data_IF_749717696416
#
_entry.id   IF_749717696416
#
_cell.length_a   1.000
_cell.length_b   1.000
_cell.length_c   1.000
_cell.angle_alpha   90.00
_cell.angle_beta   90.00
_cell.angle_gamma   90.00
#
_symmetry.space_group_name_H-M   'P 1'
#
loop_
_entity.id
_entity.type
_entity.pdbx_description
1 polymer ?
#
# COMPACT_ATOMS: atom_id res chain seq x y z
N UNK A 1 -29.17 -24.71 28.23
CA UNK A 1 -27.90 -24.66 27.90
C UNK A 1 -27.69 -25.15 26.62
N UNK A 2 -26.96 -24.44 25.50
CA UNK A 2 -26.52 -24.67 24.17
C UNK A 2 -26.99 -23.76 23.23
N UNK A 3 -25.99 -22.96 22.80
CA UNK A 3 -26.02 -21.68 21.90
C UNK A 3 -25.20 -21.23 21.69
N UNK A 4 -23.91 -21.19 22.50
CA UNK A 4 -22.64 -20.40 22.08
C UNK A 4 -21.69 -21.23 21.37
N UNK A 5 -21.81 -22.24 21.17
CA UNK A 5 -20.37 -23.00 20.55
C UNK A 5 -20.66 -22.86 18.72
N UNK A 6 -22.03 -23.11 18.02
CA UNK A 6 -21.91 -22.89 16.68
C UNK A 6 -21.41 -22.03 15.78
N UNK A 7 -21.11 -20.81 16.54
CA UNK A 7 -21.13 -19.22 15.98
C UNK A 7 -19.29 -18.70 15.92
N UNK A 8 -18.58 -19.61 16.35
CA UNK A 8 -17.00 -19.87 15.54
C UNK A 8 -16.61 -20.12 14.40
N UNK A 9 -17.63 -21.36 14.23
CA UNK A 9 -16.97 -22.14 13.11
C UNK A 9 -17.64 -21.08 11.59
N UNK A 10 -18.04 -20.63 11.25
CA UNK A 10 -18.17 -19.66 9.67
C UNK A 10 -17.22 -18.72 9.40
N UNK A 11 -16.77 -18.24 10.20
CA UNK A 11 -15.30 -17.43 9.76
C UNK A 11 -14.61 -17.86 9.43
N UNK A 12 -13.76 -18.89 9.48
CA UNK A 12 -12.84 -19.26 8.68
C UNK A 12 -12.82 -19.50 7.80
N UNK A 13 -13.91 -19.91 7.04
CA UNK A 13 -13.92 -20.64 5.60
C UNK A 13 -12.70 -19.77 4.69
N UNK A 14 -12.48 -18.23 4.87
CA UNK A 14 -11.73 -17.71 4.36
C UNK A 14 -10.52 -17.53 4.71
N UNK A 15 -9.79 -18.09 5.52
CA UNK A 15 -8.90 -18.09 6.18
C UNK A 15 -8.10 -20.01 5.57
N UNK A 16 -6.91 -19.90 5.74
CA UNK A 16 -6.69 -21.60 5.22
C UNK A 16 -6.62 -22.35 6.18
N UNK A 17 -7.22 -23.51 6.15
CA UNK A 17 -6.87 -24.51 6.94
C UNK A 17 -6.20 -24.89 7.90
N UNK A 18 -5.69 -25.65 8.42
CA UNK A 18 -4.61 -25.66 9.74
C UNK A 18 -4.02 -27.14 9.26
N UNK A 19 -2.92 -27.07 10.43
CA UNK A 19 -2.11 -27.83 10.88
C UNK A 19 -0.83 -27.27 11.72
N UNK A 20 -1.04 -27.12 12.94
CA UNK A 20 -0.31 -26.74 14.16
C UNK A 20 -0.30 -27.91 15.34
N UNK A 21 0.24 -28.48 15.58
CA UNK A 21 0.66 -29.29 16.66
C UNK A 21 0.79 -28.08 18.17
N UNK A 22 0.45 -28.38 18.88
CA UNK A 22 0.80 -28.16 20.80
C UNK A 22 1.55 -29.06 21.43
N UNK A 23 2.72 -27.95 21.98
CA UNK A 23 3.11 -28.63 23.17
C UNK A 23 2.97 -27.63 24.53
N UNK A 24 3.15 -27.82 25.76
CA UNK A 24 2.38 -27.03 26.62
C UNK A 24 3.13 -26.33 27.60
N UNK A 25 3.05 -24.83 28.29
CA UNK A 25 3.30 -24.93 29.73
C UNK A 25 4.95 -23.87 29.75
N UNK A 26 4.46 -22.62 30.34
CA UNK A 26 5.13 -22.38 31.78
C UNK A 26 5.04 -21.16 32.19
N UNK A 27 3.74 -20.66 33.10
CA UNK A 27 3.67 -19.87 33.79
C UNK A 27 4.48 -18.17 34.02
N UNK A 28 3.64 -17.18 34.29
CA UNK A 28 4.16 -16.02 34.74
C UNK A 28 3.99 -16.13 36.31
N UNK A 29 4.79 -15.24 36.52
CA UNK A 29 4.43 -14.16 37.67
C UNK A 29 4.66 -13.01 37.91
N UNK A 30 3.40 -12.30 38.57
CA UNK A 30 3.70 -10.80 38.33
C UNK A 30 4.39 -10.14 40.13
N UNK A 31 4.65 -8.72 39.18
CA UNK A 31 4.93 -7.67 40.33
C UNK A 31 4.53 -6.65 39.52
N UNK A 32 3.64 -5.33 40.88
CA UNK A 32 3.68 -4.59 40.92
C UNK A 32 4.74 -3.59 41.20
N UNK A 33 5.25 -2.31 40.91
CA UNK A 33 5.95 -1.16 41.83
C UNK A 33 5.21 -0.11 41.41
N UNK A 34 4.58 0.86 42.42
CA UNK A 34 4.64 2.17 42.12
C UNK A 34 5.56 3.19 42.19
N UNK A 35 5.35 4.41 41.73
CA UNK A 35 6.02 5.59 41.75
C UNK A 35 7.11 6.14 40.82
N UNK A 36 7.55 7.01 40.15
CA UNK A 36 6.54 8.47 40.03
C UNK A 36 6.69 9.60 39.13
N UNK A 37 5.22 9.98 38.50
CA UNK A 37 5.61 10.86 37.26
C UNK A 37 7.23 11.93 37.25
N UNK A 38 7.53 11.66 36.32
CA UNK A 38 8.75 12.75 35.45
C UNK A 38 8.23 13.00 33.94
N UNK A 39 9.30 14.34 34.29
CA UNK A 39 8.62 14.63 32.71
C UNK A 39 9.21 14.27 31.33
N UNK A 40 8.72 14.87 30.46
CA UNK A 40 9.21 14.37 29.30
C UNK A 40 10.87 14.80 28.64
N UNK A 41 11.32 14.07 28.33
CA UNK A 41 12.61 14.05 27.01
C UNK A 41 12.19 13.15 25.92
N UNK A 42 12.91 14.09 24.58
CA UNK A 42 12.09 13.08 23.20
C UNK A 42 13.23 12.03 23.13
N UNK A 43 12.66 11.53 21.82
CA UNK A 43 13.25 10.31 21.55
C UNK A 43 14.87 10.15 21.24
N UNK A 44 15.26 9.34 21.06
CA UNK A 44 16.76 9.21 21.16
C UNK A 44 17.12 8.05 19.96
N UNK A 45 18.18 8.45 19.04
CA UNK A 45 18.70 8.18 17.53
C UNK A 45 18.95 6.74 18.28
N UNK A 46 18.92 5.63 16.80
CA UNK A 46 19.37 4.82 17.41
C UNK A 46 20.85 4.51 15.91
N UNK A 47 21.51 4.13 16.09
CA UNK A 47 23.53 4.00 15.39
C UNK A 47 23.03 2.63 14.86
N UNK A 48 23.28 2.69 13.76
CA UNK A 48 24.00 1.58 12.93
C UNK A 48 25.09 1.88 11.66
N UNK A 49 26.34 2.37 11.71
CA UNK A 49 26.85 3.45 11.46
C UNK A 49 27.36 3.59 9.70
N UNK A 50 27.63 4.42 8.87
CA UNK A 50 28.60 5.90 9.45
C UNK A 50 29.04 6.54 7.83
N UNK A 51 28.54 7.51 7.59
CA UNK A 51 28.11 8.89 8.74
C UNK A 51 27.00 9.85 7.86
N UNK A 52 26.51 9.71 8.74
CA UNK A 52 25.32 11.28 8.40
C UNK A 52 25.25 11.53 10.23
N UNK A 53 26.22 13.11 10.32
CA UNK A 53 26.32 14.12 11.08
C UNK A 53 24.83 14.11 11.74
N UNK A 54 24.99 13.59 13.18
CA UNK A 54 24.04 14.06 14.08
C UNK A 54 23.57 15.90 13.66
N UNK A 55 21.98 15.77 13.34
CA UNK A 55 22.20 17.28 13.36
C UNK A 55 20.36 18.00 13.66
N UNK A 56 20.27 19.12 14.67
CA UNK A 56 18.97 19.40 14.80
C UNK A 56 17.79 19.98 13.81
N UNK A 57 16.52 19.63 13.54
CA UNK A 57 15.90 20.28 12.54
C UNK A 57 15.48 21.68 13.80
N UNK A 58 14.81 22.42 12.78
CA UNK A 58 14.63 23.68 13.05
C UNK A 58 13.74 24.49 12.38
N UNK A 59 12.25 24.70 12.53
CA UNK A 59 10.99 25.83 11.93
C UNK A 59 12.13 27.00 11.06
N UNK A 60 12.25 27.38 9.68
CA UNK A 60 13.01 28.41 9.43
C UNK A 60 12.42 30.00 9.75
N UNK A 61 13.67 31.26 9.71
CA UNK A 61 12.91 32.10 9.89
C UNK A 61 11.80 32.58 8.97
N UNK A 62 11.77 31.81 7.59
CA UNK A 62 10.82 32.57 6.41
C UNK A 62 9.97 31.24 6.28
N UNK A 63 8.57 31.99 6.08
CA UNK A 63 7.56 30.82 5.76
C UNK A 63 8.03 29.94 5.07
N UNK A 64 7.90 28.45 4.92
CA UNK A 64 8.00 27.24 4.32
C UNK A 64 9.58 27.35 3.88
N UNK A 65 10.41 27.17 5.10
CA UNK A 65 11.63 26.95 5.28
C UNK A 65 11.90 25.72 6.42
N UNK A 66 12.64 24.83 5.92
CA UNK A 66 13.25 24.13 7.19
C UNK A 66 14.90 24.32 7.57
N UNK A 67 15.19 24.53 8.53
CA UNK A 67 16.51 24.43 9.28
C UNK A 67 17.30 23.03 9.62
N UNK A 68 18.27 22.74 8.99
CA UNK A 68 19.26 21.60 9.83
C UNK A 68 20.29 22.34 10.33
N UNK A 69 20.71 22.17 11.68
CA UNK A 69 21.64 22.35 11.75
C UNK A 69 22.78 21.68 12.59
N UNK A 70 24.20 22.09 12.55
CA UNK A 70 25.15 21.08 13.17
C UNK A 70 25.95 21.58 13.98
N UNK A 71 26.19 20.58 15.13
CA UNK A 71 26.23 21.07 16.06
C UNK A 71 28.29 20.99 15.59
N UNK A 72 28.45 20.06 14.64
CA UNK A 72 30.20 20.19 14.74
C UNK A 72 30.38 20.88 13.09
N UNK A 73 31.72 21.27 13.13
CA UNK A 73 32.10 21.70 11.35
C UNK A 73 31.92 20.30 10.53
N UNK A 74 31.84 20.76 9.50
CA UNK A 74 31.70 20.44 8.15
C UNK A 74 33.04 20.56 7.43
N UNK A 75 33.46 19.28 7.20
CA UNK A 75 35.13 19.20 6.61
C UNK A 75 35.42 19.06 5.24
N UNK A 76 33.83 18.31 4.69
CA UNK A 76 33.64 18.13 3.20
C UNK A 76 33.59 18.90 2.47
N UNK A 77 33.61 19.53 1.22
CA UNK A 77 33.90 20.29 0.03
C UNK A 77 32.10 20.07 -0.46
N UNK A 78 31.53 18.75 -0.42
CA UNK A 78 30.50 18.17 -1.08
C UNK A 78 29.28 17.82 -0.45
N UNK A 79 27.82 18.14 -0.67
CA UNK A 79 27.05 18.03 0.26
C UNK A 79 25.83 17.07 -0.73
N UNK A 80 25.68 16.12 -0.45
CA UNK A 80 24.15 15.80 -1.14
C UNK A 80 23.18 15.47 -0.27
N UNK A 81 22.13 16.61 -0.80
CA UNK A 81 20.71 16.17 -0.01
C UNK A 81 20.13 14.36 -0.22
N UNK A 82 20.30 13.36 -0.36
CA UNK A 82 19.15 12.31 0.05
C UNK A 82 18.08 12.59 0.46
N UNK A 83 16.95 12.69 -0.37
CA UNK A 83 15.38 12.58 -0.22
C UNK A 83 15.23 10.94 -0.30
N UNK A 84 14.55 10.37 0.85
CA UNK A 84 13.54 9.35 0.97
C UNK A 84 12.64 9.69 -0.21
N UNK A 85 12.03 10.53 -0.37
CA UNK A 85 11.16 10.93 -1.32
C UNK A 85 11.00 11.19 -2.50
N UNK A 86 11.66 10.31 -3.43
CA UNK A 86 11.74 10.22 -4.87
C UNK A 86 10.07 9.23 -5.13
N UNK A 87 9.00 10.32 -4.92
CA UNK A 87 7.48 9.90 -5.47
C UNK A 87 6.41 10.99 -4.35
N UNK A 88 6.57 11.69 -3.94
CA UNK A 88 5.55 12.60 -3.08
C UNK A 88 5.98 14.13 -2.70
N UNK A 89 4.83 14.11 -2.87
CA UNK A 89 4.77 16.34 -3.05
C UNK A 89 5.46 16.63 -2.50
N UNK A 90 6.31 17.50 -3.25
CA UNK A 90 7.58 18.40 -2.50
C UNK A 90 8.67 18.25 -2.78
N UNK A 91 9.43 18.35 -3.84
CA UNK A 91 10.74 18.74 -4.53
C UNK A 91 11.05 20.01 -3.93
N UNK A 92 12.07 20.00 -3.14
CA UNK A 92 12.51 21.42 -2.34
C UNK A 92 13.08 22.41 -4.22
N UNK A 93 13.21 23.64 -3.28
CA UNK A 93 13.26 24.25 -5.00
C UNK A 93 13.96 25.11 -4.59
N UNK A 94 14.95 25.23 -3.58
CA UNK A 94 15.66 26.07 -2.98
C UNK A 94 16.90 24.86 -1.82
N UNK A 95 18.15 24.89 -1.81
CA UNK A 95 19.05 24.23 -1.23
C UNK A 95 20.08 25.42 -1.16
N UNK A 96 20.33 25.49 0.48
CA UNK A 96 21.21 26.80 0.68
C UNK A 96 21.82 25.72 1.77
N UNK A 97 23.34 26.12 1.94
CA UNK A 97 24.04 25.98 2.83
C UNK A 97 24.67 27.38 3.56
N UNK A 98 24.34 27.33 4.69
CA UNK A 98 24.98 28.45 5.56
C UNK A 98 26.38 28.10 6.33
N UNK A 99 26.59 29.01 6.33
CA UNK A 99 27.71 29.16 7.64
C UNK A 99 27.99 30.01 8.68
N UNK A 100 28.28 29.99 10.02
CA UNK A 100 27.96 31.45 11.05
C UNK A 100 29.59 31.91 10.81
N UNK A 101 29.42 32.77 10.87
CA UNK A 101 30.48 33.98 10.54
C UNK A 101 29.87 35.64 11.75
N UNK A 102 30.39 35.64 12.80
CA UNK A 102 30.36 36.49 14.44
C UNK A 102 28.78 36.20 14.32
N UNK A 103 27.97 36.98 14.89
CA UNK A 103 26.60 36.73 15.18
C UNK A 103 25.47 36.31 14.20
N UNK A 104 26.08 36.18 13.01
CA UNK A 104 24.99 35.89 11.99
C UNK A 104 25.26 34.60 10.55
N UNK A 105 24.69 33.90 10.54
CA UNK A 105 24.32 33.08 9.16
C UNK A 105 25.05 33.55 8.12
N UNK A 106 25.95 33.35 7.03
CA UNK A 106 25.99 33.87 5.82
C UNK A 106 26.19 32.60 4.42
N UNK A 107 25.57 32.82 3.61
CA UNK A 107 25.37 31.85 2.56
C UNK A 107 26.74 31.22 1.90
N UNK A 108 27.05 29.85 1.94
CA UNK A 108 28.60 29.96 1.74
C UNK A 108 28.03 28.66 -0.11
N UNK A 109 27.08 28.45 -0.09
CA UNK A 109 26.77 27.93 -1.40
C UNK A 109 25.24 27.76 -1.39
N UNK A 110 24.52 28.03 -3.01
CA UNK A 110 23.26 27.45 -2.89
C UNK A 110 22.70 27.26 -4.56
N UNK A 111 22.05 26.32 -4.61
CA UNK A 111 21.28 25.61 -5.84
C UNK A 111 19.99 26.18 -6.00
N UNK A 112 19.71 26.81 -7.16
CA UNK A 112 17.92 27.26 -6.90
C UNK A 112 17.83 26.53 -8.22
N UNK A 113 16.51 26.57 -8.31
CA UNK A 113 15.20 25.78 -9.19
C UNK A 113 16.14 24.93 -10.85
N UNK A 114 15.65 24.00 -10.76
CA UNK A 114 16.20 22.54 -11.32
C UNK A 114 17.23 21.28 -10.85
N UNK A 115 16.81 20.72 -9.58
CA UNK A 115 17.49 19.66 -9.05
C UNK A 115 16.93 18.37 -9.92
N UNK A 116 18.35 17.93 -10.05
CA UNK A 116 18.26 15.72 -10.07
C UNK A 116 17.51 15.47 -9.04
N UNK A 117 16.77 14.19 -9.15
CA UNK A 117 16.49 13.61 -7.93
C UNK A 117 16.98 13.74 -6.65
N UNK A 118 18.71 13.94 -7.02
CA UNK A 118 19.95 13.80 -5.50
C UNK A 118 20.67 15.38 -6.21
N UNK A 119 19.82 16.23 -5.61
CA UNK A 119 20.90 18.03 -5.67
C UNK A 119 21.86 17.25 -5.04
N UNK A 120 23.06 17.64 -5.99
CA UNK A 120 24.40 17.77 -5.35
C UNK A 120 24.99 19.38 -5.17
N UNK A 121 25.30 19.82 -3.98
CA UNK A 121 25.79 21.42 -3.52
C UNK A 121 27.03 21.02 -3.54
N UNK A 122 28.05 22.04 -4.42
CA UNK A 122 29.56 21.78 -3.88
C UNK A 122 29.49 23.25 -3.69
N UNK A 123 30.99 23.54 -2.46
CA UNK A 123 31.22 24.42 -1.70
C UNK A 123 33.01 24.23 -1.25
N UNK A 124 33.37 25.75 -1.42
CA UNK A 124 34.59 25.67 -0.90
C UNK A 124 34.87 25.33 0.64
N UNK A 125 35.65 24.41 1.10
CA UNK A 125 36.20 24.05 2.48
C UNK A 125 36.23 25.31 2.79
N UNK A 126 35.52 25.89 4.42
CA UNK A 126 35.89 26.53 5.65
C UNK A 126 35.98 26.56 6.55
N UNK A 127 36.36 26.99 7.53
CA UNK A 127 36.95 26.97 8.97
C UNK A 127 36.12 27.05 9.89
N UNK A 128 34.28 27.39 9.45
CA UNK A 128 33.41 27.41 10.71
C UNK A 128 33.14 26.94 11.42
N UNK A 129 32.80 26.79 12.62
CA UNK A 129 32.23 25.96 13.31
C UNK A 129 31.38 25.69 13.57
N UNK A 130 30.14 26.15 13.04
CA UNK A 130 28.85 26.22 12.98
C UNK A 130 28.18 25.90 11.71
N UNK A 131 27.41 25.32 11.58
CA UNK A 131 26.34 25.24 9.83
C UNK A 131 25.04 25.23 9.98
N UNK A 132 24.04 25.52 8.80
CA UNK A 132 23.11 25.26 8.78
C UNK A 132 23.38 25.35 7.48
N UNK A 133 21.69 24.06 7.27
CA UNK A 133 21.32 24.05 5.58
C UNK A 133 19.67 24.69 6.11
N UNK A 134 19.30 25.52 4.87
CA UNK A 134 17.95 26.02 4.85
C UNK A 134 17.63 24.85 3.36
N UNK A 135 16.86 24.68 3.57
CA UNK A 135 15.82 23.90 2.61
C UNK A 135 14.33 24.58 2.18
N UNK A 136 14.17 25.07 1.24
CA UNK A 136 12.81 25.78 1.02
C UNK A 136 12.05 24.70 -0.46
N UNK A 137 11.16 24.40 0.40
CA UNK A 137 10.10 23.70 -0.53
C UNK A 137 8.89 24.20 -1.32
N UNK A 138 7.95 23.98 -2.32
CA UNK A 138 7.12 24.36 -2.71
C UNK A 138 6.27 23.58 -2.76
N UNK A 139 5.52 23.56 -1.78
CA UNK A 139 4.12 22.60 -1.53
C UNK A 139 3.69 23.87 -0.11
N UNK A 140 2.84 24.90 -1.20
CA UNK A 140 2.12 25.68 0.40
C UNK A 140 0.42 24.88 -0.05
N UNK A 141 0.48 23.38 0.75
CA UNK A 141 -0.76 23.00 1.55
C UNK A 141 -0.52 23.42 2.40
N UNK A 142 -1.92 23.05 3.54
CA UNK A 142 -2.24 23.72 5.22
C UNK A 142 -1.44 23.22 5.66
N UNK A 143 -0.52 22.44 5.68
CA UNK A 143 0.39 22.11 7.07
C UNK A 143 1.94 22.19 6.26
N UNK A 144 2.68 23.18 7.25
CA UNK A 144 3.99 23.85 6.92
C UNK A 144 4.86 22.46 6.01
N UNK A 145 6.28 22.74 5.75
CA UNK A 145 7.15 21.45 5.03
C UNK A 145 7.36 20.45 6.33
N UNK A 146 6.98 19.28 5.98
CA UNK A 146 7.62 17.97 6.61
C UNK A 146 8.58 17.23 5.78
N UNK A 147 9.89 17.24 6.04
CA UNK A 147 10.39 16.00 5.49
C UNK A 147 10.94 15.31 6.67
N UNK A 148 9.67 13.85 6.35
CA UNK A 148 10.20 12.90 7.14
C UNK A 148 11.07 11.99 7.28
N UNK A 149 12.15 12.02 6.54
CA UNK A 149 13.06 11.34 6.52
C UNK A 149 14.36 12.53 5.59
N UNK A 150 15.30 12.55 5.77
CA UNK A 150 16.55 13.32 5.02
C UNK A 150 17.79 12.86 5.49
N UNK A 151 18.90 12.09 4.31
CA UNK A 151 20.14 11.10 4.77
C UNK A 151 20.85 12.52 3.73
N UNK A 152 21.54 13.11 4.55
CA UNK A 152 23.08 14.24 4.11
C UNK A 152 24.04 13.21 3.80
N UNK A 153 24.52 13.42 2.85
CA UNK A 153 26.11 12.66 2.41
C UNK A 153 27.08 13.76 2.31
N UNK A 154 28.12 14.03 3.40
CA UNK A 154 28.98 14.70 3.19
C UNK A 154 30.05 13.39 2.85
N UNK A 155 30.86 14.53 1.86
CA UNK A 155 31.76 13.46 0.64
C UNK A 155 33.09 14.58 0.53
N UNK A 156 34.38 14.42 0.56
CA UNK A 156 35.64 14.78 0.23
C UNK A 156 35.86 14.39 -1.11
N UNK A 157 36.58 15.48 -2.03
CA UNK A 157 36.90 14.81 -3.40
C UNK A 157 35.81 14.44 -3.96
N UNK A 158 34.50 14.65 -3.95
CA UNK A 158 33.49 14.69 -5.39
C UNK A 158 33.48 12.50 -5.88
N UNK A 159 32.60 12.11 -5.69
CA UNK A 159 31.46 12.03 -6.44
C UNK A 159 30.31 10.95 -5.25
N UNK A 160 29.27 11.49 -5.53
CA UNK A 160 28.23 10.97 -4.56
C UNK A 160 28.09 9.42 -5.25
N UNK A 161 27.58 8.66 -4.34
CA UNK A 161 27.79 6.82 -4.77
C UNK A 161 25.81 7.05 -5.29
N UNK A 162 25.71 7.29 -6.29
CA UNK A 162 24.36 6.93 -7.05
C UNK A 162 24.31 5.39 -7.21
N UNK A 163 24.29 4.60 -6.01
CA UNK A 163 23.77 3.16 -6.55
C UNK A 163 22.31 3.03 -6.80
N UNK A 164 21.86 3.21 -7.65
CA UNK A 164 20.68 2.79 -8.34
C UNK A 164 20.12 1.71 -7.77
N UNK A 165 19.12 1.25 -6.50
CA UNK A 165 18.49 0.32 -5.87
C UNK A 165 18.24 -1.02 -7.44
N UNK A 166 18.75 -2.19 -7.11
CA UNK A 166 18.86 -3.20 -7.82
C UNK A 166 17.62 -3.97 -7.73
N UNK A 167 16.78 -3.44 -8.44
CA UNK A 167 15.32 -4.45 -9.49
C UNK A 167 15.62 -5.39 -9.50
N UNK A 168 14.84 -6.00 -8.79
CA UNK A 168 14.62 -7.75 -9.22
C UNK A 168 14.81 -8.29 -10.51
N UNK A 169 15.72 -9.41 -10.85
CA UNK A 169 16.14 -9.16 -12.40
C UNK A 169 14.91 -9.97 -13.14
N UNK A 170 14.31 -8.49 -14.35
CA UNK A 170 13.41 -8.83 -14.94
C UNK A 170 13.10 -9.79 -15.78
N UNK A 171 14.20 -11.13 -16.27
CA UNK A 171 14.17 -12.33 -17.07
C UNK A 171 13.40 -13.17 -15.88
N UNK A 172 13.87 -13.36 -14.76
CA UNK A 172 13.40 -14.41 -13.56
C UNK A 172 12.09 -14.13 -13.28
N UNK A 173 11.67 -12.61 -12.88
CA UNK A 173 10.23 -12.04 -12.86
C UNK A 173 9.78 -12.91 -13.78
N UNK A 174 9.64 -12.66 -15.17
CA UNK A 174 8.78 -13.21 -16.43
C UNK A 174 8.96 -14.02 -16.79
N UNK A 175 9.85 -15.45 -16.11
CA UNK A 175 10.07 -16.69 -16.25
C UNK A 175 8.99 -17.46 -15.14
N UNK A 176 9.07 -16.77 -14.26
CA UNK A 176 8.22 -16.83 -12.74
C UNK A 176 6.88 -16.73 -13.26
N UNK A 177 6.79 -16.02 -14.20
CA UNK A 177 5.29 -15.19 -14.56
C UNK A 177 4.74 -16.59 -15.31
N UNK A 178 5.38 -17.13 -16.54
CA UNK A 178 5.24 -17.32 -17.70
C UNK A 178 4.72 -19.13 -16.49
N UNK A 179 5.75 -19.73 -15.85
CA UNK A 179 5.20 -20.65 -14.88
C UNK A 179 4.08 -20.69 -14.28
N UNK A 180 3.44 -19.53 -13.86
CA UNK A 180 2.39 -19.55 -13.03
C UNK A 180 1.06 -19.36 -13.92
N UNK A 181 1.16 -18.99 -15.16
CA UNK A 181 0.44 -18.64 -16.37
C UNK A 181 -0.10 -20.13 -17.00
N UNK A 182 1.27 -20.87 -17.01
CA UNK A 182 1.00 -22.63 -17.42
C UNK A 182 0.49 -23.46 -16.49
N UNK A 183 0.81 -23.53 -14.87
CA UNK A 183 0.13 -23.91 -14.24
C UNK A 183 -1.13 -23.42 -14.29
N UNK A 184 -1.67 -22.17 -13.96
CA UNK A 184 -3.10 -22.15 -14.57
C UNK A 184 -4.24 -22.23 -15.55
N UNK A 185 -3.03 -22.50 -16.74
CA UNK A 185 -3.66 -23.40 -17.73
C UNK A 185 -3.63 -24.86 -17.91
N UNK A 186 -2.63 -25.14 -17.25
CA UNK A 186 -2.61 -27.02 -17.02
C UNK A 186 -3.69 -27.19 -16.08
N UNK A 187 -3.77 -26.57 -14.87
CA UNK A 187 -4.50 -27.27 -13.71
C UNK A 187 -6.44 -26.91 -14.20
N UNK A 188 -6.98 -26.09 -15.48
CA UNK A 188 -8.00 -25.71 -15.68
C UNK A 188 -8.45 -27.28 -16.21
N UNK A 189 -9.74 -27.68 -15.36
CA UNK A 189 -10.71 -28.94 -15.29
C UNK A 189 -11.31 -28.44 -17.02
N UNK A 190 -11.53 -29.63 -17.83
CA UNK A 190 -12.42 -30.04 -18.78
C UNK A 190 -13.86 -29.36 -18.87
N UNK A 191 -14.69 -29.28 -17.26
CA UNK A 191 -15.74 -28.22 -17.88
C UNK A 191 -15.35 -26.89 -17.41
N UNK A 192 -14.09 -26.44 -17.85
CA UNK A 192 -13.62 -24.82 -17.86
C UNK A 192 -13.70 -24.08 -16.29
N UNK A 193 -13.82 -24.60 -15.02
CA UNK A 193 -13.12 -24.65 -13.90
C UNK A 193 -12.17 -24.78 -13.43
N UNK A 194 -11.64 -24.56 -12.28
CA UNK A 194 -10.44 -25.14 -11.57
C UNK A 194 -11.34 -25.63 -10.26
N UNK A 195 -10.16 -26.47 -9.37
CA UNK A 195 -10.33 -26.89 -8.52
C UNK A 195 -9.88 -25.50 -6.97
N UNK A 196 -10.73 -25.50 -6.67
CA UNK A 196 -10.96 -24.26 -5.11
C UNK A 196 -12.19 -24.54 -4.12
N UNK A 197 -11.68 -24.61 -2.81
CA UNK A 197 -13.20 -24.95 -2.38
C UNK A 197 -14.06 -23.30 -2.32
N UNK A 198 -13.73 -22.32 -3.01
CA UNK A 198 -14.72 -21.20 -3.38
C UNK A 198 -15.38 -21.32 -4.99
N UNK A 199 -15.08 -22.63 -5.54
CA UNK A 199 -15.81 -22.62 -6.63
C UNK A 199 -17.33 -22.90 -7.42
N UNK A 200 -17.90 -23.37 -6.01
CA UNK A 200 -19.30 -24.10 -5.81
C UNK A 200 -20.08 -22.92 -5.47
N UNK A 201 -19.58 -21.67 -4.51
CA UNK A 201 -20.23 -20.69 -4.20
C UNK A 201 -20.14 -19.59 -4.71
N UNK A 202 -18.69 -19.23 -5.49
CA UNK A 202 -18.12 -17.91 -5.94
C UNK A 202 -17.86 -18.59 -7.46
N UNK A 203 -18.41 -18.97 -8.27
CA UNK A 203 -18.34 -19.22 -9.53
C UNK A 203 -17.94 -18.21 -10.57
N UNK A 204 -18.46 -16.87 -10.52
CA UNK A 204 -18.04 -15.79 -11.42
C UNK A 204 -16.89 -15.21 -10.85
N UNK A 205 -16.64 -14.94 -9.54
CA UNK A 205 -15.47 -14.86 -8.76
C UNK A 205 -14.15 -15.82 -9.32
N UNK A 206 -14.30 -16.75 -8.82
CA UNK A 206 -13.05 -17.52 -9.02
C UNK A 206 -12.51 -17.04 -10.48
N UNK A 207 -13.51 -17.61 -12.17
CA UNK A 207 -13.77 -17.34 -13.12
C UNK A 207 -12.94 -15.84 -13.59
N UNK A 208 -13.57 -15.07 -12.76
CA UNK A 208 -13.04 -13.48 -12.68
C UNK A 208 -12.15 -12.91 -12.53
N UNK A 209 -11.42 -13.57 -11.45
CA UNK A 209 -10.08 -13.83 -10.57
C UNK A 209 -8.92 -13.90 -11.69
N UNK A 210 -9.06 -15.44 -12.32
CA UNK A 210 -8.32 -16.16 -13.22
C UNK A 210 -8.15 -15.16 -14.65
N UNK A 211 -9.50 -14.66 -14.79
CA UNK A 211 -9.55 -14.02 -16.18
C UNK A 211 -8.81 -12.62 -15.98
N UNK A 212 -8.68 -11.85 -15.06
CA UNK A 212 -8.05 -10.54 -14.23
C UNK A 212 -6.63 -10.89 -14.41
N UNK A 213 -6.14 -12.18 -13.75
CA UNK A 213 -4.76 -12.38 -13.56
C UNK A 213 -3.70 -13.01 -14.88
N UNK A 214 -4.68 -13.55 -15.79
CA UNK A 214 -4.82 -13.88 -17.45
C UNK A 214 -3.61 -12.43 -18.25
N UNK A 215 -5.18 -11.79 -18.21
CA UNK A 215 -5.08 -10.68 -19.02
C UNK A 215 -4.03 -9.59 -18.70
N UNK A 216 -3.66 -9.76 -17.39
CA UNK A 216 -2.76 -8.85 -16.22
C UNK A 216 -1.26 -9.59 -16.51
N UNK A 217 -1.33 -10.48 -16.89
CA UNK A 217 -0.10 -11.72 -17.42
C UNK A 217 0.10 -11.62 -18.91
N UNK A 218 -0.34 -10.81 -19.47
CA UNK A 218 -0.54 -10.36 -20.71
C UNK A 218 -0.90 -11.75 -22.02
N UNK A 219 -1.81 -12.15 -21.57
CA UNK A 219 -2.62 -12.76 -22.30
C UNK A 219 -3.36 -11.98 -23.18
N UNK A 220 -3.98 -11.65 -25.02
CA UNK A 220 -4.42 -10.97 -25.59
C UNK A 220 -5.65 -11.03 -25.42
N UNK A 221 -6.53 -10.10 -25.51
CA UNK A 221 -8.20 -9.99 -25.55
C UNK A 221 -8.87 -11.16 -26.39
N UNK A 222 -8.09 -11.38 -27.50
CA UNK A 222 -9.04 -12.30 -28.18
C UNK A 222 -8.48 -13.73 -27.90
N UNK A 223 -7.62 -13.90 -27.17
CA UNK A 223 -7.29 -15.46 -26.67
C UNK A 223 -8.15 -16.36 -26.76
N UNK A 224 -8.18 -17.25 -26.87
CA UNK A 224 -9.64 -18.09 -26.71
C UNK A 224 -10.17 -18.93 -25.62
N UNK A 225 -9.05 -18.63 -24.46
CA UNK A 225 -9.44 -18.86 -23.11
C UNK A 225 -9.86 -17.54 -22.36
N UNK A 226 -9.59 -16.44 -22.77
CA UNK A 226 -10.45 -15.46 -22.64
C UNK A 226 -11.66 -15.00 -22.80
N UNK A 227 -11.75 -15.34 -24.26
CA UNK A 227 -12.95 -14.92 -24.71
C UNK A 227 -13.96 -16.25 -23.46
N UNK A 228 -13.19 -18.07 -23.88
CA UNK A 228 -14.43 -18.76 -22.80
C UNK A 228 -15.14 -17.81 -21.21
N UNK A 229 -13.63 -17.84 -21.06
CA UNK A 229 -13.78 -17.25 -19.66
C UNK A 229 -14.61 -15.53 -19.45
N UNK A 230 -14.72 -14.87 -20.69
CA UNK A 230 -15.53 -13.61 -20.38
C UNK A 230 -17.22 -14.12 -20.63
N UNK A 231 -17.81 -15.44 -21.36
CA UNK A 231 -18.51 -16.05 -21.85
C UNK A 231 -19.56 -16.56 -20.76
N UNK A 232 -18.56 -17.30 -19.73
CA UNK A 232 -18.91 -17.76 -19.00
C UNK A 232 -19.19 -16.93 -17.56
N UNK A 233 -18.56 -15.77 -17.63
CA UNK A 233 -18.71 -14.73 -16.73
C UNK A 233 -19.87 -13.67 -16.30
N UNK A 234 -20.18 -13.44 -18.07
CA UNK A 234 -21.70 -13.35 -18.52
C UNK A 234 -22.57 -14.25 -18.43
N UNK A 235 -22.93 -15.18 -18.38
CA UNK A 235 -23.82 -15.93 -17.82
C UNK A 235 -24.41 -16.59 -16.69
N UNK A 236 -23.48 -16.19 -15.52
CA UNK A 236 -24.09 -16.29 -14.70
C UNK A 236 -24.38 -14.80 -14.21
N UNK A 237 -25.18 -15.66 -12.86
CA UNK A 237 -25.87 -14.12 -12.05
C UNK A 237 -25.18 -13.35 -11.02
N UNK A 238 -25.44 -11.79 -10.97
CA UNK A 238 -24.76 -11.14 -10.31
C UNK A 238 -25.58 -11.69 -8.51
N UNK A 239 -24.59 -12.31 -7.80
CA UNK A 239 -25.24 -12.53 -6.78
C UNK A 239 -24.59 -11.98 -5.57
N UNK A 240 -23.34 -11.86 -5.69
CA UNK A 240 -22.17 -11.30 -4.36
C UNK A 240 -21.41 -10.63 -4.88
N UNK A 241 -20.89 -9.58 -3.99
CA UNK A 241 -20.21 -8.05 -4.10
C UNK A 241 -19.43 -8.51 -4.69
N UNK A 242 -18.37 -9.24 -4.16
CA UNK A 242 -16.65 -9.87 -4.34
C UNK A 242 -16.85 -10.30 -6.22
N UNK A 243 -17.91 -11.07 -6.16
CA UNK A 243 -17.87 -11.85 -7.69
C UNK A 243 -18.29 -10.51 -8.44
N UNK A 244 -18.69 -9.92 -8.09
CA UNK A 244 -19.49 -8.78 -9.41
C UNK A 244 -18.61 -7.82 -9.46
N UNK A 245 -17.58 -7.14 -8.73
CA UNK A 245 -16.10 -6.45 -8.29
C UNK A 245 -15.31 -6.98 -9.28
N UNK A 246 -15.12 -8.31 -9.22
CA UNK A 246 -14.11 -8.70 -9.51
C UNK A 246 -15.17 -9.13 -11.19
N UNK A 247 -15.80 -9.53 -11.82
CA UNK A 247 -16.34 -10.16 -13.12
C UNK A 247 -15.82 -7.81 -13.58
N UNK A 248 -16.33 -6.99 -12.87
CA UNK A 248 -16.04 -5.34 -13.77
C UNK A 248 -14.80 -5.19 -13.49
N UNK A 249 -13.75 -5.85 -12.71
CA UNK A 249 -12.52 -5.53 -12.99
C UNK A 249 -12.11 -6.04 -14.17
N UNK A 250 -12.06 -7.30 -14.44
CA UNK A 250 -12.16 -8.30 -15.75
C UNK A 250 -11.99 -7.41 -16.74
N UNK A 251 -13.86 -7.56 -16.84
CA UNK A 251 -14.39 -7.03 -18.30
C UNK A 251 -13.66 -5.72 -18.47
N UNK A 252 -13.28 -4.71 -17.64
CA UNK A 252 -12.57 -3.59 -18.31
C UNK A 252 -11.15 -3.53 -18.80
N UNK A 253 -10.26 -4.77 -17.92
CA UNK A 253 -9.00 -4.88 -18.47
C UNK A 253 -8.73 -5.74 -19.60
N UNK A 254 -10.19 -6.35 -20.27
CA UNK A 254 -11.01 -7.23 -21.48
C UNK A 254 -10.81 -6.45 -22.82
N UNK A 255 -11.78 -4.98 -22.44
CA UNK A 255 -12.00 -4.09 -23.07
C UNK A 255 -13.03 -3.03 -22.45
N UNK A 256 -12.54 -1.71 -23.25
CA UNK A 256 -13.05 -0.49 -22.71
C UNK A 256 -14.37 -0.19 -23.15
N UNK A 257 -14.44 -0.81 -24.02
CA UNK A 257 -15.81 -0.17 -24.83
C UNK A 257 -16.39 -1.84 -25.15
N UNK A 258 -16.35 -3.04 -25.69
CA UNK A 258 -17.25 -4.21 -25.37
C UNK A 258 -18.30 -4.44 -24.72
N UNK A 259 -18.36 -4.47 -23.72
CA UNK A 259 -18.85 -4.83 -21.59
C UNK A 259 -19.36 -3.69 -21.75
N UNK A 260 -19.65 -2.35 -21.62
CA UNK A 260 -20.23 -1.29 -21.13
C UNK A 260 -21.67 -1.96 -20.18
N UNK A 261 -22.70 -2.66 -21.16
CA UNK A 261 -23.77 -2.60 -20.80
C UNK A 261 -23.60 -3.58 -19.27
N UNK A 262 -22.99 -4.99 -19.37
CA UNK A 262 -22.47 -5.72 -18.49
C UNK A 262 -21.53 -4.70 -17.09
N UNK A 263 -21.11 -3.98 -17.29
CA UNK A 263 -20.23 -3.28 -16.24
C UNK A 263 -21.14 -1.43 -15.92
N UNK A 264 -22.06 -1.30 -16.42
CA UNK A 264 -23.22 -0.43 -16.51
C UNK A 264 -24.22 -1.61 -14.83
N UNK A 265 -24.73 -2.60 -15.10
CA UNK A 265 -25.52 -3.62 -14.70
C UNK A 265 -24.41 -4.04 -13.17
N UNK A 266 -23.33 -3.67 -13.56
CA UNK A 266 -22.08 -4.50 -12.51
C UNK A 266 -22.35 -2.99 -11.25
N UNK A 267 -21.84 -1.71 -11.71
CA UNK A 267 -22.02 -1.07 -10.87
C UNK A 267 -23.54 -0.52 -10.42
N UNK A 268 -24.59 -1.01 -11.30
CA UNK A 268 -25.96 -1.05 -10.27
C UNK A 268 -26.13 -1.27 -9.15
N UNK A 269 -25.68 -2.70 -9.58
CA UNK A 269 -25.00 -3.83 -8.18
C UNK A 269 -24.70 -3.52 -7.12
N UNK A 270 -23.52 -3.05 -7.27
CA UNK A 270 -22.48 -2.62 -6.31
C UNK A 270 -23.20 -1.52 -5.66
N UNK A 271 -23.74 -0.52 -6.67
CA UNK A 271 -24.15 0.55 -6.02
C UNK A 271 -25.51 0.30 -4.52
N UNK A 272 -26.31 -0.27 -4.98
CA UNK A 272 -27.42 -0.88 -4.59
C UNK A 272 -27.32 -2.20 -3.47
N UNK A 273 -26.19 -2.75 -3.49
CA UNK A 273 -25.87 -3.56 -2.14
C UNK A 273 -24.76 -2.68 -1.06
N UNK A 274 -24.61 -1.21 -1.81
CA UNK A 274 -23.77 -0.68 -0.26
C UNK A 274 -24.69 -0.34 0.95
N UNK A 275 -24.25 -1.15 2.26
CA UNK A 275 -24.92 -0.86 3.29
C UNK A 275 -25.15 0.45 3.94
N UNK A 276 -26.06 0.72 5.02
CA UNK A 276 -26.29 2.16 5.90
C UNK A 276 -24.93 2.32 6.45
N UNK A 277 -24.32 1.55 7.09
CA UNK A 277 -23.33 2.20 7.27
C UNK A 277 -21.97 2.79 6.21
N UNK A 278 -22.21 2.40 5.07
CA UNK A 278 -21.02 3.22 4.11
C UNK A 278 -20.08 1.75 3.43
N UNK A 279 -20.65 0.76 3.76
CA UNK A 279 -19.55 -0.46 3.40
C UNK A 279 -20.58 -1.70 2.87
N UNK A 280 -19.62 -2.95 2.50
CA UNK A 280 -20.39 -4.02 1.60
C UNK A 280 -20.09 -4.96 2.74
N UNK A 281 -20.49 -6.16 2.38
CA UNK A 281 -20.39 -7.52 2.91
C UNK A 281 -21.01 -9.04 2.41
N UNK A 282 -20.84 -9.63 2.21
CA UNK A 282 -21.16 -11.36 2.10
C UNK A 282 -22.65 -10.98 2.40
N UNK A 283 -23.42 -11.58 1.64
CA UNK A 283 -25.05 -11.90 1.54
C UNK A 283 -25.28 -12.18 2.66
N UNK A 284 -24.85 -13.20 3.76
CA UNK A 284 -25.21 -13.44 5.10
C UNK A 284 -24.22 -12.54 6.30
N UNK A 285 -23.23 -11.97 5.95
CA UNK A 285 -22.34 -11.32 6.61
C UNK A 285 -22.21 -9.66 7.37
N UNK A 286 -21.82 -9.43 8.47
CA UNK A 286 -21.70 -8.14 8.16
C UNK A 286 -20.57 -7.65 6.94
N UNK A 287 -20.83 -6.04 7.32
CA UNK A 287 -20.05 -5.03 5.80
C UNK A 287 -18.26 -5.44 6.68
N UNK A 288 -17.52 -5.62 6.09
CA UNK A 288 -15.92 -5.94 5.98
C UNK A 288 -15.39 -4.72 4.69
N UNK A 289 -14.02 -4.90 5.41
CA UNK A 289 -12.96 -3.84 4.19
C UNK A 289 -12.36 -4.63 3.21
N UNK A 290 -12.61 -6.04 2.98
CA UNK A 290 -12.75 -6.99 2.29
C UNK A 290 -13.55 -6.29 0.87
N UNK A 291 -15.14 -6.53 1.30
CA UNK A 291 -16.16 -6.42 0.08
C UNK A 291 -15.98 -4.83 -0.02
N UNK A 292 -15.57 -4.05 0.72
CA UNK A 292 -15.33 -3.12 0.48
C UNK A 292 -14.81 -2.76 -0.23
N UNK A 293 -13.22 -2.64 -0.08
CA UNK A 293 -12.10 -2.42 -1.38
C UNK A 293 -12.09 -2.78 -2.82
N UNK A 294 -13.23 -4.44 -2.75
CA UNK A 294 -13.44 -4.87 -4.08
C UNK A 294 -14.48 -3.88 -4.53
N UNK A 295 -15.61 -3.93 -3.78
CA UNK A 295 -16.60 -2.86 -4.44
C UNK A 295 -16.01 -1.36 -5.03
N UNK A 296 -15.20 -0.66 -4.19
CA UNK A 296 -14.44 0.27 -4.71
C UNK A 296 -13.74 0.23 -6.18
N UNK A 297 -13.47 -0.78 -6.58
CA UNK A 297 -12.37 -0.91 -7.47
C UNK A 297 -13.05 -1.04 -8.89
N UNK A 298 -14.57 -2.29 -8.42
CA UNK A 298 -15.49 -2.36 -9.33
C UNK A 298 -15.91 -1.45 -9.90
N UNK A 299 -16.58 -0.47 -8.96
CA UNK A 299 -16.91 1.13 -9.50
C UNK A 299 -16.11 1.93 -10.28
N UNK A 300 -14.65 1.70 -9.77
CA UNK A 300 -14.01 2.08 -10.57
C UNK A 300 -13.71 1.63 -12.01
N UNK A 301 -13.65 0.36 -11.91
CA UNK A 301 -13.37 -0.11 -13.32
C UNK A 301 -14.81 0.31 -13.98
N UNK A 302 -16.25 0.52 -13.50
CA UNK A 302 -16.92 0.63 -14.27
C UNK A 302 -16.86 2.71 -14.72
N UNK A 303 -16.13 3.10 -13.98
CA UNK A 303 -16.00 5.19 -14.03
C UNK A 303 -15.27 5.24 -15.13
N UNK A 304 -14.34 4.20 -15.12
CA UNK A 304 -12.92 4.24 -16.38
C UNK A 304 -13.83 4.19 -18.14
N UNK A 305 -14.47 3.40 -17.95
CA UNK A 305 -16.06 3.14 -18.90
C UNK A 305 -16.28 4.23 -18.85
N UNK A 306 -16.86 5.67 -18.47
CA UNK A 306 -17.20 6.93 -18.40
C UNK A 306 -18.65 6.49 -17.82
N UNK A 307 -18.85 5.11 -17.44
CA UNK A 307 -20.39 5.00 -16.25
C UNK A 307 -20.44 5.92 -15.15
N UNK A 308 -21.45 6.98 -14.88
CA UNK A 308 -21.39 7.34 -13.90
C UNK A 308 -21.94 7.00 -12.62
N UNK A 309 -21.00 7.17 -11.75
CA UNK A 309 -21.59 6.07 -10.20
C UNK A 309 -21.73 7.23 -9.59
N UNK A 310 -22.70 7.38 -8.58
CA UNK A 310 -23.34 8.40 -7.67
C UNK A 310 -22.37 8.89 -6.66
N UNK A 311 -21.48 9.91 -6.44
CA UNK A 311 -21.02 10.82 -5.42
C UNK A 311 -21.20 10.14 -4.65
N UNK A 312 -22.30 9.88 -3.50
CA UNK A 312 -22.88 9.91 -2.26
C UNK A 312 -22.13 7.91 -2.04
N UNK A 313 -22.39 7.40 -2.84
CA UNK A 313 -21.40 6.25 -2.45
C UNK A 313 -19.96 6.01 -1.85
N UNK A 314 -19.42 6.76 -2.63
CA UNK A 314 -17.62 7.60 -2.25
C UNK A 314 -17.87 8.35 -1.23
N UNK A 315 -18.64 9.19 -1.26
CA UNK A 315 -19.11 9.69 0.32
C UNK A 315 -19.35 8.76 1.37
N UNK A 316 -20.09 7.79 1.29
CA UNK A 316 -20.72 6.99 2.66
C UNK A 316 -18.87 5.87 2.96
N UNK A 317 -18.36 5.43 1.77
CA UNK A 317 -17.59 4.68 2.03
C UNK A 317 -16.40 5.28 2.76
N UNK A 318 -16.32 6.46 2.40
CA UNK A 318 -14.64 7.76 2.94
C UNK A 318 -15.52 7.73 4.68
N UNK A 319 -16.78 7.90 4.47
CA UNK A 319 -17.02 8.48 5.75
C UNK A 319 -16.84 7.15 7.02
N UNK A 320 -17.19 6.17 6.35
CA UNK A 320 -17.21 4.71 7.38
C UNK A 320 -15.54 4.99 7.44
N UNK A 321 -14.83 4.61 6.74
CA UNK A 321 -13.56 4.83 6.73
C UNK A 321 -12.64 5.91 7.68
N UNK A 322 -12.96 7.06 7.91
CA UNK A 322 -12.56 8.19 8.83
C UNK A 322 -12.78 7.56 10.02
N UNK A 323 -14.45 7.20 10.24
CA UNK A 323 -14.88 6.63 11.89
C UNK A 323 -13.93 5.14 12.22
N UNK A 324 -14.33 4.51 10.91
CA UNK A 324 -13.66 2.98 11.53
C UNK A 324 -12.44 2.62 12.43
N UNK A 325 -11.13 3.40 11.69
CA UNK A 325 -9.78 3.73 11.67
C UNK A 325 -9.79 2.98 13.37
N UNK A 326 -8.61 2.18 12.88
CA UNK A 326 -8.00 1.30 14.33
C UNK A 326 -7.22 1.93 15.43
N UNK A 327 -7.19 2.14 16.53
CA UNK A 327 -6.26 3.29 17.55
C UNK A 327 -5.07 3.35 17.05
N UNK A 328 -4.10 2.53 16.68
CA UNK A 328 -2.52 2.29 16.25
C UNK A 328 -2.33 3.04 14.29
N UNK A 329 -3.70 3.37 14.16
CA UNK A 329 -3.77 4.25 12.58
C UNK A 329 -4.11 2.75 11.08
N UNK A 330 -3.64 1.24 11.86
CA UNK A 330 -4.19 0.56 11.12
C UNK A 330 -5.66 0.45 10.99
N UNK A 331 -5.77 -0.47 10.07
CA UNK A 331 -7.64 -1.04 10.05
C UNK A 331 -7.56 -2.12 10.09
N UNK A 332 -8.58 -2.74 10.55
CA UNK A 332 -9.26 -4.30 10.98
C UNK A 332 -9.84 -4.86 10.52
N UNK A 333 -10.41 -6.15 9.87
CA UNK A 333 -11.29 -6.61 8.82
C UNK A 333 -12.68 -6.57 9.27
N UNK A 334 -13.20 -6.41 10.11
CA UNK A 334 -14.59 -5.65 10.54
C UNK A 334 -14.52 -4.27 11.36
N UNK A 335 -15.11 -3.17 10.99
CA UNK A 335 -15.07 -2.14 11.56
C UNK A 335 -14.87 -2.23 13.09
N UNK A 336 -14.42 -1.38 13.91
CA UNK A 336 -14.40 -1.98 15.37
C UNK A 336 -15.32 -1.10 15.81
N UNK A 337 -16.11 -2.13 16.76
CA UNK A 337 -17.39 -1.38 17.95
C UNK A 337 -16.90 -0.83 19.25
N UNK A 338 -17.33 0.13 19.46
CA UNK A 338 -17.43 0.11 21.19
C UNK A 338 -17.85 -0.74 21.89
N UNK A 339 -16.85 -0.91 23.02
CA UNK A 339 -16.73 -2.25 23.93
C UNK A 339 -16.65 -3.83 23.30
N UNK A 340 -16.25 -3.92 22.23
CA UNK A 340 -15.95 -5.53 21.59
C UNK A 340 -14.13 -5.46 21.04
N UNK A 341 -14.18 -6.52 21.31
CA UNK A 341 -12.48 -6.69 21.18
C UNK A 341 -12.39 -7.11 19.99
N UNK A 342 -11.45 -5.60 19.79
CA UNK A 342 -11.36 -5.18 17.91
C UNK A 342 -10.25 -6.51 17.69
N UNK A 343 -10.73 -7.04 16.00
CA UNK A 343 -9.80 -7.76 14.96
C UNK A 343 -8.38 -7.07 15.54
N UNK A 344 -7.71 -7.95 15.15
CA UNK A 344 -6.12 -7.23 15.15
C UNK A 344 -6.14 -6.96 13.83
N UNK A 345 -5.42 -5.07 14.03
CA UNK A 345 -5.71 -3.90 12.55
C UNK A 345 -4.18 -4.81 11.80
N UNK A 346 -4.54 -5.18 10.27
CA UNK A 346 -3.81 -6.16 9.66
C UNK A 346 -2.92 -5.10 8.09
N UNK A 347 -1.85 -6.03 7.87
CA UNK A 347 -1.35 -5.04 7.17
C UNK A 347 -2.61 -4.92 5.00
N UNK A 348 -3.28 -6.20 5.05
CA UNK A 348 -4.07 -6.82 4.20
C UNK A 348 -5.21 -5.37 4.50
N UNK A 349 -5.83 -5.15 5.78
CA UNK A 349 -6.99 -4.80 5.60
C UNK A 349 -6.10 -2.85 5.48
N UNK A 350 -5.05 -2.53 5.84
CA UNK A 350 -4.85 -1.48 6.03
C UNK A 350 -4.35 -0.98 4.49
N UNK A 351 -3.65 -1.72 3.86
CA UNK A 351 -3.55 -2.08 2.49
C UNK A 351 -4.94 -1.23 1.38
N UNK A 352 -5.87 -1.72 2.03
CA UNK A 352 -7.24 -2.21 1.35
C UNK A 352 -8.03 -0.40 1.63
N UNK A 353 -7.96 -0.23 3.00
CA UNK A 353 -8.24 1.46 3.60
C UNK A 353 -7.37 2.25 2.31
N UNK A 354 -6.26 2.02 2.55
CA UNK A 354 -5.25 3.35 1.65
C UNK A 354 -5.95 2.98 0.16
N UNK A 355 -6.19 2.28 -0.41
CA UNK A 355 -6.47 1.81 -1.83
C UNK A 355 -7.80 2.62 -1.95
N UNK A 356 -9.07 2.25 -1.14
CA UNK A 356 -10.26 3.34 -0.94
C UNK A 356 -10.14 4.56 -0.97
N UNK A 357 -9.53 5.04 -0.16
CA UNK A 357 -9.39 6.12 0.07
C UNK A 357 -8.68 6.78 -1.12
N UNK A 358 -7.59 6.59 -2.06
CA UNK A 358 -7.04 6.76 -3.08
C UNK A 358 -8.30 7.05 -4.21
N UNK A 359 -8.53 5.88 -4.50
CA UNK A 359 -9.82 5.84 -5.35
C UNK A 359 -11.24 6.61 -5.03
N UNK A 360 -11.07 7.03 -3.77
CA UNK A 360 -12.29 8.38 -3.55
C UNK A 360 -12.08 9.78 -3.92
N UNK A 361 -10.62 9.62 -3.99
CA UNK A 361 -10.29 11.02 -3.95
C UNK A 361 -10.82 11.58 -5.22
N UNK A 362 -10.78 11.45 -6.44
CA UNK A 362 -11.03 11.85 -8.08
C UNK A 362 -12.46 11.89 -7.72
N UNK A 363 -13.75 11.19 -7.40
CA UNK A 363 -15.06 11.38 -7.06
C UNK A 363 -15.08 12.55 -6.00
N UNK A 364 -14.68 12.66 -5.52
CA UNK A 364 -14.63 13.58 -4.06
C UNK A 364 -13.86 15.04 -4.08
N UNK A 365 -13.30 15.23 -5.30
CA UNK A 365 -12.23 16.40 -5.75
C UNK A 365 -12.38 17.52 -5.14
N UNK A 366 -13.85 18.27 -5.12
CA UNK A 366 -14.92 19.53 -4.74
C UNK A 366 -15.09 19.37 -3.24
N UNK A 367 -14.77 18.24 -2.40
CA UNK A 367 -14.88 17.95 -1.03
C UNK A 367 -14.14 18.63 -0.47
N UNK A 368 -13.12 19.72 -0.27
CA UNK A 368 -11.97 19.35 0.51
C UNK A 368 -11.79 19.29 1.73
N UNK A 369 -12.82 19.59 3.06
CA UNK A 369 -12.90 18.97 3.92
C UNK A 369 -12.81 17.88 4.42
N UNK A 370 -13.71 16.97 3.41
CA UNK A 370 -13.49 14.94 3.38
C UNK A 370 -12.12 15.00 3.29
N UNK A 371 -11.63 15.70 2.02
CA UNK A 371 -10.46 15.12 1.67
C UNK A 371 -9.21 15.44 2.40
N UNK A 372 -9.47 16.17 3.38
CA UNK A 372 -8.47 16.58 4.85
C UNK A 372 -8.32 15.70 5.52
N UNK A 373 -9.97 15.12 5.63
CA UNK A 373 -10.04 13.96 6.76
C UNK A 373 -9.25 12.36 6.33
N UNK A 374 -9.81 12.45 5.02
CA UNK A 374 -9.25 11.61 4.53
C UNK A 374 -7.30 11.43 4.76
N UNK A 375 -6.75 12.46 4.20
CA UNK A 375 -5.59 12.17 4.65
C UNK A 375 -4.99 12.26 5.60
N UNK A 376 -5.05 12.31 7.21
CA UNK A 376 -4.99 12.27 7.91
C UNK A 376 -5.33 11.30 7.89
N UNK A 377 -6.61 10.31 7.51
CA UNK A 377 -6.23 8.69 7.38
C UNK A 377 -5.34 8.10 6.97
N UNK A 378 -4.58 8.65 5.57
CA UNK A 378 -4.04 8.13 4.88
C UNK A 378 -2.25 8.14 5.59
N UNK A 379 -2.16 9.43 6.03
CA UNK A 379 -0.77 9.42 6.96
C UNK A 379 -0.88 8.38 7.89
N UNK A 380 -1.82 8.61 8.50
CA UNK A 380 -1.69 7.17 9.74
C UNK A 380 -1.21 5.90 9.65
N UNK A 381 -2.34 5.50 8.26
CA UNK A 381 -1.93 4.09 7.97
C UNK A 381 -1.06 3.94 7.03
N UNK A 382 -0.28 5.22 6.57
CA UNK A 382 0.90 4.96 6.06
C UNK A 382 2.15 4.20 6.98
N UNK A 383 2.07 5.25 8.05
CA UNK A 383 2.78 5.29 9.24
C UNK A 383 3.09 4.08 9.79
N UNK A 384 1.48 3.41 9.88
CA UNK A 384 1.20 2.14 10.72
C UNK A 384 2.09 0.71 9.53
N UNK A 385 1.72 0.88 8.15
CA UNK A 385 2.44 0.16 7.57
C UNK A 385 3.76 0.42 7.79
N UNK A 386 4.39 1.84 7.37
CA UNK A 386 5.72 1.37 7.58
C UNK A 386 6.69 0.70 8.80
N UNK A 387 5.59 0.76 10.09
CA UNK A 387 6.14 0.26 11.40
C UNK A 387 5.73 -1.52 11.45
N UNK A 388 4.93 -1.47 10.24
CA UNK A 388 4.51 -2.99 10.51
C UNK A 388 4.97 -3.76 9.22
N UNK A 389 5.69 -3.18 7.87
CA UNK A 389 5.88 -4.13 7.32
C UNK A 389 6.45 -5.42 7.23
N UNK A 390 5.92 -6.07 6.13
CA UNK A 390 6.37 -7.60 6.33
C UNK A 390 6.17 -7.96 5.03
N UNK A 391 7.27 -8.96 4.39
CA UNK A 391 6.63 -9.64 3.00
C UNK A 391 6.21 -10.84 3.00
N UNK A 392 6.87 -11.59 4.06
CA UNK A 392 7.06 -12.90 4.94
C UNK A 392 5.32 -13.21 4.93
N UNK A 393 4.94 -12.19 5.94
CA UNK A 393 3.55 -12.82 6.50
C UNK A 393 2.68 -11.59 6.36
N UNK A 394 0.96 -11.49 6.43
CA UNK A 394 0.14 -10.38 6.53
C UNK A 394 0.59 -10.10 7.93
N UNK A 395 0.98 -8.38 8.32
CA UNK A 395 1.29 -8.10 9.47
C UNK A 395 0.13 -8.25 10.67
N UNK A 396 -0.43 -8.25 11.51
CA UNK A 396 -0.66 -8.46 12.56
C UNK A 396 -2.13 -9.71 12.35
N UNK A 397 -1.88 -10.77 11.82
CA UNK A 397 -3.16 -11.77 11.65
C UNK A 397 -1.75 -13.59 11.00
N UNK A 398 -1.13 -13.13 9.90
CA UNK A 398 -0.53 -14.51 9.57
C UNK A 398 -1.17 -14.82 8.31
N UNK A 399 -2.90 -14.63 8.26
CA UNK A 399 -3.69 -15.71 7.39
C UNK A 399 -3.47 -14.35 6.11
N UNK A 400 -4.12 -15.09 5.19
CA UNK A 400 -3.97 -14.13 3.75
C UNK A 400 -3.43 -13.51 3.29
N UNK A 401 -1.87 -14.54 3.28
CA UNK A 401 -0.56 -13.56 2.94
C UNK A 401 -0.65 -13.28 1.71
N UNK A 402 -0.74 -13.86 0.32
CA UNK A 402 -0.78 -13.50 -1.27
C UNK A 402 -2.02 -12.71 -1.16
N UNK A 403 -2.96 -12.95 -0.57
CA UNK A 403 -3.83 -11.64 -0.38
C UNK A 403 -3.44 -10.08 -0.20
N UNK A 404 -2.59 -10.50 1.09
CA UNK A 404 -2.11 -9.41 1.43
C UNK A 404 -0.41 -8.51 0.44
N UNK A 405 -0.05 -9.69 0.16
CA UNK A 405 0.87 -8.87 -0.75
C UNK A 405 0.57 -8.51 -2.15
N UNK A 406 -1.14 -8.72 -2.82
CA UNK A 406 -1.58 -8.12 -3.74
C UNK A 406 -2.04 -6.65 -3.08
N UNK A 407 -2.32 -6.77 -2.41
CA UNK A 407 -2.57 -4.99 -1.51
C UNK A 407 -1.99 -4.68 -0.98
N UNK A 408 -0.48 -4.82 -0.80
CA UNK A 408 1.13 -4.45 -1.23
C UNK A 408 0.78 -3.29 -2.28
N UNK A 409 1.14 -4.69 -3.39
CA UNK A 409 1.28 -3.92 -4.47
C UNK A 409 0.51 -2.54 -5.16
N UNK A 410 -0.86 -2.88 -4.81
CA UNK A 410 -1.79 -1.63 -5.19
C UNK A 410 -1.43 -1.02 -4.61
N UNK A 411 -1.11 -0.44 -3.22
CA UNK A 411 -1.03 0.80 -2.78
C UNK A 411 0.08 1.40 -2.70
N UNK A 412 1.43 0.18 -2.97
CA UNK A 412 2.51 0.58 -4.21
C UNK A 412 2.50 1.54 -4.88
N UNK A 413 1.41 0.87 -6.04
CA UNK A 413 1.26 1.82 -7.31
C UNK A 413 0.39 2.53 -7.50
N UNK A 414 -0.64 2.60 -7.10
CA UNK A 414 -1.60 3.63 -6.64
C UNK A 414 -1.08 5.00 -6.10
N UNK A 415 -0.41 5.01 -5.35
CA UNK A 415 0.67 5.74 -4.65
C UNK A 415 1.73 6.19 -5.11
N UNK A 416 2.73 5.59 -5.86
CA UNK A 416 3.88 5.56 -6.82
C UNK A 416 4.75 5.50 -5.13
N UNK A 417 4.81 4.51 -4.29
CA UNK A 417 5.94 4.63 -3.04
C UNK A 417 6.48 3.51 -3.88
N UNK A 418 8.42 3.86 -3.97
CA UNK A 418 9.02 2.85 -4.15
C UNK A 418 9.58 2.19 -2.55
N UNK A 419 9.16 2.25 -1.53
CA UNK A 419 9.76 2.04 -0.46
C UNK A 419 8.20 1.95 0.72
N UNK A 420 8.25 1.54 1.47
CA UNK A 420 7.38 1.13 2.45
C UNK A 420 8.24 1.08 3.84
N UNK A 421 8.51 2.27 4.72
CA UNK A 421 9.59 2.35 5.97
C UNK A 421 10.88 2.85 5.18
N UNK A 422 12.05 2.05 5.56
CA UNK A 422 13.54 1.68 4.76
C UNK A 422 13.16 0.68 3.59
N UNK A 423 12.26 -0.10 3.41
CA UNK A 423 12.23 -1.35 2.76
C UNK A 423 11.61 -1.25 1.23
N UNK A 424 12.36 -1.51 0.39
CA UNK A 424 12.30 -1.76 -1.41
C UNK A 424 11.03 -2.28 -1.57
N UNK A 425 9.41 -2.05 -0.45
CA UNK A 425 8.81 -3.12 -1.22
C UNK A 425 8.65 -4.29 -2.00
N UNK A 426 8.52 -3.59 -3.32
CA UNK A 426 8.41 -4.45 -4.79
C UNK A 426 9.54 -5.60 -4.80
N UNK A 427 10.86 -5.01 -4.80
CA UNK A 427 12.12 -6.18 -4.59
C UNK A 427 12.07 -7.28 -3.86
N UNK A 428 11.39 -6.96 -2.79
CA UNK A 428 11.54 -8.06 -1.30
C UNK A 428 10.13 -8.90 -1.92
N UNK A 429 9.32 -8.42 -1.85
CA UNK A 429 7.98 -8.75 -2.77
C UNK A 429 8.10 -9.93 -3.59
N UNK A 430 9.17 -9.23 -5.09
CA UNK A 430 9.09 -10.58 -5.60
C UNK A 430 10.24 -11.25 -5.56
N UNK A 431 11.10 -10.76 -4.95
CA UNK A 431 12.33 -11.93 -4.42
C UNK A 431 11.94 -12.98 -3.77
N UNK A 432 10.92 -12.61 -2.66
CA UNK A 432 10.08 -13.59 -2.09
C UNK A 432 9.54 -14.55 -2.70
N UNK A 433 8.57 -14.05 -3.26
CA UNK A 433 7.65 -14.91 -4.42
C UNK A 433 8.65 -16.01 -5.37
N UNK A 434 9.93 -15.35 -6.07
CA UNK A 434 10.71 -15.75 -6.93
C UNK A 434 11.09 -16.99 -5.91
N UNK A 435 11.54 -16.90 -4.79
CA UNK A 435 12.19 -17.92 -3.73
C UNK A 435 11.04 -19.03 -3.52
N UNK A 436 9.67 -18.61 -2.99
CA UNK A 436 8.43 -19.63 -2.81
C UNK A 436 7.98 -19.92 -4.15
N UNK A 437 8.07 -19.71 -5.36
CA UNK A 437 7.42 -20.56 -6.46
C UNK A 437 7.97 -21.93 -6.70
N UNK A 438 6.30 -22.60 -6.33
CA UNK A 438 7.11 -24.60 -6.18
C UNK A 438 7.22 -24.73 -8.09
N UNK A 439 7.99 -26.13 -8.21
CA UNK A 439 8.51 -26.22 -9.43
C UNK A 439 7.38 -26.59 -10.23
N UNK A 440 6.55 -26.91 -9.84
CA UNK A 440 4.85 -26.97 -11.01
C UNK A 440 4.36 -25.76 -11.45
N UNK A 441 4.92 -24.70 -10.92
CA UNK A 441 4.78 -23.23 -11.28
C UNK A 441 3.80 -22.52 -10.28
N UNK A 442 3.50 -23.16 -9.33
CA UNK A 442 1.91 -22.25 -8.37
C UNK A 442 2.82 -21.89 -7.37
N UNK A 443 1.57 -21.33 -6.70
CA UNK A 443 2.30 -21.36 -4.84
C UNK A 443 1.11 -21.34 -4.34
N UNK A 444 2.07 -22.54 -3.07
CA UNK A 444 1.24 -23.02 -1.97
C UNK A 444 -0.14 -24.13 -3.02
N UNK A 445 0.21 -24.86 -4.43
CA UNK A 445 -0.61 -25.25 -5.40
C UNK A 445 -2.28 -24.70 -4.76
N UNK A 446 -2.38 -23.85 -4.30
CA UNK A 446 -3.42 -22.50 -4.31
C UNK A 446 -3.94 -21.97 -5.84
N UNK A 447 -4.91 -22.04 -5.91
CA UNK A 447 -5.79 -20.80 -7.02
C UNK A 447 -5.70 -19.68 -6.84
N UNK A 448 -6.20 -19.50 -5.81
CA UNK A 448 -5.89 -17.78 -5.32
C UNK A 448 -4.64 -17.38 -5.06
N UNK A 449 -4.06 -17.82 -4.45
CA UNK A 449 -2.66 -17.67 -3.64
C UNK A 449 -1.66 -17.46 -5.05
N UNK A 450 -1.81 -18.56 -6.16
CA UNK A 450 -1.00 -18.44 -7.45
C UNK A 450 -1.90 -17.34 -8.35
N UNK A 451 -3.03 -16.38 -8.06
CA UNK A 451 -3.19 -15.53 -8.91
C UNK A 451 -2.92 -14.48 -8.14
N UNK A 452 -3.23 -14.36 -6.69
CA UNK A 452 -2.52 -13.05 -6.52
C UNK A 452 -1.14 -12.77 -6.37
N UNK A 453 0.30 -13.58 -6.29
CA UNK A 453 1.72 -14.19 -6.89
C UNK A 453 1.54 -13.08 -8.24
N UNK A 454 0.85 -13.92 -8.70
CA UNK A 454 0.94 -13.58 -10.68
C UNK A 454 0.36 -11.35 -11.11
N UNK A 455 -0.72 -11.86 -10.31
CA UNK A 455 -1.01 -10.25 -9.98
C UNK A 455 0.04 -9.28 -9.04
N UNK A 456 1.33 -9.63 -8.23
CA UNK A 456 1.86 -8.91 -7.78
C UNK A 456 3.44 -8.48 -8.45
N UNK A 457 3.78 -10.01 -9.04
CA UNK A 457 4.65 -10.00 -10.26
C UNK A 457 4.25 -8.61 -11.32
N UNK A 458 3.39 -8.69 -11.90
CA UNK A 458 2.83 -7.87 -13.01
C UNK A 458 2.77 -6.56 -12.30
N UNK A 459 2.67 -6.69 -11.62
CA UNK A 459 2.36 -5.08 -10.71
C UNK A 459 0.84 -4.31 -11.53
N UNK A 460 0.29 -5.46 -11.23
CA UNK A 460 -1.48 -5.07 -11.71
C UNK A 460 -2.24 -4.20 -11.51
N UNK A 461 -2.03 -2.98 -10.95
CA UNK A 461 -2.39 -2.04 -10.60
C UNK A 461 -2.11 -1.06 -10.89
N UNK A 462 -1.35 -0.86 -11.44
CA UNK A 462 -0.45 0.07 -12.81
C UNK A 462 -1.41 -0.08 -13.79
N UNK A 463 -2.01 0.48 -14.41
CA UNK A 463 -3.01 1.43 -15.07
C UNK A 463 -2.36 1.31 -16.48
N UNK A 464 -2.75 0.56 -17.36
CA UNK A 464 -2.13 0.37 -18.77
C UNK A 464 -2.30 1.61 -19.80
#
# INVERSE_FOLDING_TARGET
MSSRAALLGLALAFAGGALAVACPGQDRPTARSDAPVRKSHGPALAVDGDPTTAFETRKGTRAGTLELIFPEPITADTLALVSAAEGGAGTPRDLRLEAKSGKRFRKVAELKRNFSPRPVLRFRKTTATQWRIVVSAVVEDRWGLRIEEATLLLTEGGTVPTRPEPHPDEREVNKAIDRGVAWLKKTRRADGSWKTKNAKDYPMGVLSLVGLTLKKSGLDRDDPLIQDLVERVHALPMKKVYSVALQAMFLRAVSTKRYTKRLKASAAFLVKNQDSQGLWGYPTGRADLSNAQYAILGLQAARDVGIKVPKKVFQRCADALIRDAGPRGGYTYVPVRKGADADPETGSMTAAALAIFRLCEAPLKRDRGRLGKMAKRVAKARAWLDAHFAVEINPGSGRSHYYWLYGLERVGSFYGWKRIGNRPWYREGAQGLLKWQWRDGSWHRSLEDTCFALLFLNRASLTD
#
